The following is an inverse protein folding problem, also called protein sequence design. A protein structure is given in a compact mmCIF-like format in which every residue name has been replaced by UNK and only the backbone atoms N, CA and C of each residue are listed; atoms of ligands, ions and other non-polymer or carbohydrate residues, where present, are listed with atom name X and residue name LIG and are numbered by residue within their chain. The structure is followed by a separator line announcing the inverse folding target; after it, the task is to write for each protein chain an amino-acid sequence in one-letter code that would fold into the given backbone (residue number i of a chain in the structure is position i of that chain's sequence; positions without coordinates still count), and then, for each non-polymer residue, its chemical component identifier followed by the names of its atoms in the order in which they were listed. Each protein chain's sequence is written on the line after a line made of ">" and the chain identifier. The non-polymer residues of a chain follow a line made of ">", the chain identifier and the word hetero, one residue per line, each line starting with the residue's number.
data_IF_656159439748
#
_entry.id   IF_656159439748
#
_cell.length_a   1.000
_cell.length_b   1.000
_cell.length_c   1.000
_cell.angle_alpha   90.00
_cell.angle_beta   90.00
_cell.angle_gamma   90.00
#
_symmetry.space_group_name_H-M   'P 1'
#
loop_
_entity.id
_entity.type
_entity.pdbx_description
1 polymer ?
#
# COMPACT_ATOMS: atom_id res chain seq x y z
N UNK A 1 -5.45 -9.57 15.40
CA UNK A 1 -4.80 -8.28 15.76
C UNK A 1 -4.39 -7.22 14.81
N UNK A 2 -3.66 -6.35 15.08
CA UNK A 2 -3.30 -5.00 14.69
C UNK A 2 -4.28 -4.68 13.89
N UNK A 3 -4.05 -3.86 12.16
CA UNK A 3 -4.37 -3.52 11.76
C UNK A 3 -5.38 -4.55 10.46
N UNK A 4 -4.83 -5.24 10.23
CA UNK A 4 -5.50 -6.29 8.91
C UNK A 4 -4.64 -7.66 9.74
N UNK A 5 -5.84 -8.69 10.25
CA UNK A 5 -6.83 -8.90 10.36
C UNK A 5 -7.55 -7.73 11.32
N UNK A 6 -6.92 -7.48 12.34
CA UNK A 6 -7.77 -6.73 13.26
C UNK A 6 -9.11 -5.62 12.72
N UNK A 7 -8.63 -4.34 13.24
CA UNK A 7 -9.50 -2.82 12.78
C UNK A 7 -10.11 -3.26 11.20
N UNK A 8 -9.42 -3.39 10.51
CA UNK A 8 -9.40 -3.69 8.79
C UNK A 8 -10.88 -4.97 9.00
N UNK A 9 -11.30 -6.06 9.62
CA UNK A 9 -12.13 -6.79 10.21
C UNK A 9 -13.34 -6.24 10.47
N UNK A 10 -13.04 -5.63 11.37
CA UNK A 10 -14.15 -5.02 12.28
C UNK A 10 -14.62 -3.75 11.14
N UNK A 11 -14.29 -3.23 10.63
CA UNK A 11 -14.07 -2.16 9.38
C UNK A 11 -15.83 -2.86 8.08
N UNK A 12 -14.41 -4.12 7.36
CA UNK A 12 -15.12 -4.89 6.68
C UNK A 12 -16.88 -5.31 7.32
N UNK A 13 -16.53 -5.85 8.73
CA UNK A 13 -17.62 -6.78 9.13
C UNK A 13 -18.69 -5.40 9.33
N UNK A 14 -18.26 -4.15 9.84
CA UNK A 14 -19.53 -3.00 9.91
C UNK A 14 -19.87 -2.66 8.55
N UNK A 15 -19.39 -2.66 7.43
CA UNK A 15 -19.47 -2.38 5.98
C UNK A 15 -20.65 -3.24 5.68
N UNK A 16 -20.27 -4.33 5.81
CA UNK A 16 -21.43 -5.75 5.19
C UNK A 16 -22.73 -5.46 5.73
N UNK A 17 -22.70 -5.23 6.99
CA UNK A 17 -23.82 -5.07 7.92
C UNK A 17 -24.53 -3.70 7.31
N UNK A 18 -24.11 -2.61 7.20
CA UNK A 18 -25.05 -1.39 6.89
C UNK A 18 -25.55 -1.44 5.09
N UNK A 19 -24.60 -2.06 4.46
CA UNK A 19 -24.65 -2.20 2.56
C UNK A 19 -24.56 -3.69 2.44
N UNK A 20 -25.32 -4.68 2.66
CA UNK A 20 -24.86 -5.71 2.33
C UNK A 20 -24.80 -6.22 0.52
N UNK A 21 -25.08 -5.41 0.18
CA UNK A 21 -25.23 -5.58 -1.58
C UNK A 21 -23.87 -4.55 -1.73
N UNK A 22 -22.78 -5.13 -1.64
CA UNK A 22 -21.52 -4.50 -1.91
C UNK A 22 -20.23 -5.07 -1.77
N UNK A 23 -19.31 -4.66 -2.18
CA UNK A 23 -17.73 -4.51 -2.81
C UNK A 23 -16.81 -4.10 -1.44
N UNK A 24 -15.90 -4.91 -0.55
CA UNK A 24 -14.82 -3.73 0.40
C UNK A 24 -13.68 -4.17 -0.58
N UNK A 25 -12.97 -2.68 -0.31
CA UNK A 25 -11.76 -2.94 -0.75
C UNK A 25 -10.68 -1.85 0.45
N UNK A 26 -9.62 -2.74 0.44
CA UNK A 26 -8.73 -2.56 1.83
C UNK A 26 -7.72 -1.64 1.26
N UNK A 27 -7.57 -0.78 1.49
CA UNK A 27 -5.94 0.43 1.12
C UNK A 27 -5.42 0.58 2.26
N UNK A 28 -4.16 0.74 2.09
CA UNK A 28 -3.36 0.66 3.00
C UNK A 28 -3.11 2.45 2.42
N UNK A 29 -2.84 3.15 3.34
CA UNK A 29 -2.72 4.82 3.43
C UNK A 29 -0.72 4.89 3.06
N UNK A 30 -0.17 5.97 2.56
CA UNK A 30 0.69 6.05 2.84
C UNK A 30 1.61 5.92 3.91
N UNK A 31 2.19 4.45 4.14
CA UNK A 31 2.21 4.15 4.93
C UNK A 31 4.07 2.88 5.18
N UNK A 32 4.60 3.35 5.96
CA UNK A 32 5.90 2.55 6.15
C UNK A 32 5.73 1.19 6.47
N UNK A 33 5.98 -0.04 5.80
CA UNK A 33 5.94 -1.27 6.21
C UNK A 33 7.07 -1.58 6.69
N UNK A 34 7.37 -1.86 8.15
CA UNK A 34 9.00 -2.33 9.14
C UNK A 34 9.20 -3.79 8.09
N UNK A 35 8.55 -4.95 8.11
CA UNK A 35 8.70 -5.88 7.46
C UNK A 35 8.94 -5.84 6.04
N UNK A 36 8.68 -5.03 4.85
CA UNK A 36 8.97 -4.58 3.84
C UNK A 36 10.18 -3.44 4.11
N UNK A 37 10.15 -2.90 4.62
CA UNK A 37 11.85 -2.00 5.07
C UNK A 37 12.90 -3.09 4.87
N UNK A 38 12.85 -3.98 6.39
CA UNK A 38 13.77 -5.08 6.69
C UNK A 38 14.20 -5.81 5.69
N UNK A 39 13.52 -6.30 4.73
CA UNK A 39 13.95 -7.08 3.92
C UNK A 39 14.62 -6.21 2.50
N UNK A 40 14.48 -5.26 2.57
CA UNK A 40 15.48 -4.47 1.44
C UNK A 40 16.70 -4.32 2.49
N UNK A 41 16.74 -4.10 3.83
CA UNK A 41 17.93 -3.90 4.44
C UNK A 41 18.37 -5.22 5.00
N UNK A 42 18.02 -6.43 4.56
CA UNK A 42 19.00 -8.23 4.32
C UNK A 42 19.81 -7.62 3.00
N UNK A 43 19.78 -7.05 2.18
CA UNK A 43 20.57 -6.80 0.19
C UNK A 43 21.70 -6.11 0.37
N UNK A 44 22.59 -6.76 0.50
CA UNK A 44 24.34 -6.89 0.41
C UNK A 44 24.13 -5.64 -0.20
N UNK A 45 24.74 -4.06 0.27
CA UNK A 45 25.49 -3.06 -0.17
C UNK A 45 24.67 -2.10 0.80
N UNK A 46 23.33 -2.75 1.13
CA UNK A 46 22.66 -1.59 1.67
C UNK A 46 22.87 -0.77 3.36
N UNK A 47 22.75 -0.09 3.39
CA UNK A 47 23.01 0.29 4.94
C UNK A 47 21.51 0.59 5.57
N UNK A 48 20.46 1.28 4.85
CA UNK A 48 19.05 1.79 5.51
C UNK A 48 18.08 1.79 4.14
N UNK A 49 16.97 1.02 4.65
CA UNK A 49 16.19 1.66 3.77
C UNK A 49 14.39 1.99 4.63
N UNK A 50 13.51 2.57 3.77
CA UNK A 50 11.89 2.87 3.67
C UNK A 50 11.32 2.51 2.73
N UNK A 51 10.33 1.70 2.88
CA UNK A 51 9.45 1.65 1.85
C UNK A 51 7.94 2.15 2.66
N UNK A 52 7.34 2.77 1.22
CA UNK A 52 5.98 2.86 1.31
C UNK A 52 4.77 2.81 0.21
N UNK A 53 3.77 2.21 0.84
CA UNK A 53 2.74 1.42 -0.08
C UNK A 53 1.48 2.41 -0.09
N UNK A 54 1.18 2.82 -1.23
CA UNK A 54 1.43 3.98 -2.09
C UNK A 54 -0.72 3.46 -2.63
N UNK A 55 -1.99 4.06 -2.22
CA UNK A 55 -2.85 3.34 -3.20
C UNK A 55 -2.70 4.37 -4.48
N UNK A 56 -3.23 4.22 -5.39
CA UNK A 56 -3.35 4.52 -6.64
C UNK A 56 -4.21 4.92 -7.32
N UNK A 57 -4.43 6.12 -7.35
CA UNK A 57 -5.64 7.32 -7.00
C UNK A 57 -6.40 7.16 -8.24
N UNK A 58 -5.98 6.69 -9.46
CA UNK A 58 -7.40 6.17 -10.20
C UNK A 58 -8.37 5.26 -9.95
N UNK A 59 -7.71 4.52 -8.76
CA UNK A 59 -8.33 3.05 -8.02
C UNK A 59 -9.86 3.88 -7.15
N UNK A 60 -9.15 5.08 -6.23
CA UNK A 60 -9.73 5.58 -5.15
C UNK A 60 -10.56 6.29 -5.97
N UNK A 61 -10.50 7.07 -7.18
CA UNK A 61 -11.42 7.65 -8.01
C UNK A 61 -12.44 7.00 -8.24
N UNK A 62 -12.62 5.64 -8.80
CA UNK A 62 -13.33 4.70 -9.47
C UNK A 62 -14.24 4.43 -8.29
N UNK A 63 -13.47 4.04 -6.90
CA UNK A 63 -14.56 3.52 -5.83
C UNK A 63 -15.22 4.17 -5.54
N UNK A 64 -14.56 5.70 -5.40
CA UNK A 64 -15.28 6.47 -4.06
C UNK A 64 -16.35 7.12 -5.41
N UNK A 65 -16.59 6.97 -6.53
CA UNK A 65 -17.46 7.10 -7.33
C UNK A 65 -18.36 6.46 -7.19
N UNK A 66 -18.62 5.47 -6.55
CA UNK A 66 -19.39 4.11 -6.48
C UNK A 66 -18.96 3.27 -7.25
N UNK A 67 -18.12 2.63 -8.10
CA UNK A 67 -18.03 1.73 -9.28
C UNK A 67 -17.04 0.25 -8.48
N UNK A 68 -17.74 -0.31 -8.54
CA UNK A 68 -17.33 -1.78 -7.88
C UNK A 68 -16.12 -2.38 -9.09
N UNK A 69 -15.07 -1.53 -9.47
CA UNK A 69 -13.92 -2.60 -9.98
C UNK A 69 -13.56 -3.84 -9.82
N UNK A 70 -13.21 -4.86 -10.66
CA UNK A 70 -12.12 -5.50 -10.13
C UNK A 70 -10.37 -5.34 -10.31
N UNK A 71 -10.01 -5.05 -9.35
CA UNK A 71 -8.58 -4.43 -8.83
C UNK A 71 -7.22 -5.54 -8.95
N UNK A 72 -6.45 -5.79 -9.31
CA UNK A 72 -5.31 -6.61 -9.53
C UNK A 72 -4.37 -5.90 -8.09
N UNK A 73 -3.30 -6.42 -7.79
CA UNK A 73 -2.86 -6.06 -6.64
C UNK A 73 -1.72 -4.83 -6.71
N UNK A 74 -1.60 -5.12 -8.46
CA UNK A 74 -0.80 -3.81 -8.71
C UNK A 74 -1.58 -2.56 -9.40
N UNK A 75 -2.52 -2.41 -9.62
CA UNK A 75 -3.82 -1.59 -10.07
C UNK A 75 -4.24 -1.07 -8.61
N UNK A 76 -4.06 -1.90 -7.33
CA UNK A 76 -4.45 -0.63 -6.10
C UNK A 76 -3.38 -0.10 -5.75
N UNK A 77 -1.94 -0.49 -5.77
CA UNK A 77 -0.76 -0.21 -4.80
C UNK A 77 0.31 0.06 -5.63
N UNK A 78 0.87 1.26 -5.11
CA UNK A 78 2.28 1.16 -5.42
C UNK A 78 3.09 1.58 -4.59
N UNK A 79 4.49 1.01 -4.51
CA UNK A 79 5.56 0.82 -3.77
C UNK A 79 6.79 1.48 -4.03
N UNK A 80 6.91 2.69 -2.88
CA UNK A 80 8.02 3.47 -3.19
C UNK A 80 9.50 3.71 -2.74
N UNK A 81 10.36 2.95 -2.59
CA UNK A 81 11.61 2.60 -1.45
C UNK A 81 12.35 3.52 -1.84
N UNK A 82 12.95 3.87 -0.65
CA UNK A 82 14.28 4.92 -0.41
C UNK A 82 15.39 3.81 0.48
N UNK A 83 16.38 4.53 -0.30
CA UNK A 83 17.56 3.19 -0.13
C UNK A 83 18.72 4.06 0.62
N UNK A 84 19.43 3.74 1.26
CA UNK A 84 21.03 4.15 1.82
C UNK A 84 21.70 3.10 1.02
N UNK A 85 22.79 3.72 0.08
CA UNK A 85 23.47 2.21 -0.24
C UNK A 85 24.91 2.49 1.06
N UNK A 86 25.63 1.58 0.88
CA UNK A 86 26.96 1.61 1.23
C UNK A 86 27.91 2.54 -0.12
N UNK A 87 29.07 2.53 0.31
CA UNK A 87 29.74 3.52 -0.72
C UNK A 87 30.25 2.43 -1.34
N UNK A 88 30.33 2.68 -2.73
CA UNK A 88 30.57 1.45 -3.74
C UNK A 88 30.04 0.54 -4.00
N UNK A 89 28.65 0.68 -3.71
CA UNK A 89 27.45 -0.48 -3.75
C UNK A 89 27.58 -0.70 -5.16
N UNK A 90 26.85 -1.49 -5.68
CA UNK A 90 26.50 -1.58 -7.12
C UNK A 90 24.99 -1.61 -7.04
N UNK A 91 23.89 -0.21 -7.32
CA UNK A 91 23.17 0.39 -7.39
C UNK A 91 22.32 0.07 -8.03
N UNK A 92 22.47 -0.21 -9.00
CA UNK A 92 22.01 -0.76 -10.58
C UNK A 92 21.28 -2.47 -10.05
N UNK A 93 22.01 -3.20 -9.12
CA UNK A 93 21.96 -4.67 -8.79
C UNK A 93 21.36 -4.93 -7.73
N UNK A 94 21.46 -3.76 -6.72
CA UNK A 94 20.68 -3.63 -5.40
C UNK A 94 19.30 -2.86 -6.00
N UNK A 95 18.75 -2.18 -6.85
CA UNK A 95 16.91 -1.95 -7.23
C UNK A 95 16.86 -2.95 -8.23
N UNK A 96 17.38 -3.82 -9.12
CA UNK A 96 17.20 -5.28 -9.19
C UNK A 96 16.45 -5.93 -8.45
N UNK A 97 17.12 -6.35 -7.35
CA UNK A 97 16.59 -7.26 -6.51
C UNK A 97 15.51 -7.03 -6.02
N UNK A 98 15.70 -5.29 -5.62
CA UNK A 98 14.48 -5.13 -5.11
C UNK A 98 13.23 -5.13 -5.56
N UNK A 99 13.19 -4.99 -6.89
CA UNK A 99 11.91 -4.92 -7.80
C UNK A 99 11.61 -5.94 -8.20
N UNK A 100 12.44 -7.09 -8.11
CA UNK A 100 12.32 -8.65 -8.60
C UNK A 100 11.78 -9.17 -7.14
N UNK A 101 12.13 -8.50 -6.17
CA UNK A 101 11.78 -9.57 -4.81
C UNK A 101 10.13 -10.32 -4.61
N UNK A 102 10.37 -11.04 -5.01
CA UNK A 102 8.87 -12.29 -4.75
C UNK A 102 8.24 -11.90 -2.94
N UNK A 103 7.08 -11.91 -3.05
CA UNK A 103 6.29 -11.86 -2.16
C UNK A 103 6.51 -10.03 -1.50
N UNK A 104 7.16 -9.22 -1.69
CA UNK A 104 7.13 -8.10 -1.23
C UNK A 104 6.99 -7.01 -1.89
N UNK A 105 7.79 -7.22 -3.57
CA UNK A 105 7.88 -5.87 -4.33
C UNK A 105 7.74 -6.18 -6.34
N UNK A 106 7.75 -7.51 -6.06
CA UNK A 106 7.37 -8.06 -7.47
C UNK A 106 5.95 -8.38 -8.28
N UNK A 107 5.40 -8.22 -7.28
CA UNK A 107 3.47 -7.81 -7.86
C UNK A 107 3.42 -6.22 -7.93
N UNK A 108 4.32 -5.37 -7.37
CA UNK A 108 4.12 -4.02 -7.53
C UNK A 108 4.60 -3.67 -8.52
N UNK A 109 4.18 -2.34 -8.68
CA UNK A 109 5.06 -1.26 -9.67
C UNK A 109 5.59 -0.22 -8.46
N UNK A 110 6.95 -0.79 -8.83
CA UNK A 110 8.07 -0.30 -7.34
C UNK A 110 9.27 0.74 -8.16
N UNK A 111 9.44 1.60 -7.86
CA UNK A 111 10.42 2.80 -7.94
C UNK A 111 11.51 3.06 -6.53
N UNK A 112 12.39 2.83 -6.86
CA UNK A 112 13.75 3.24 -5.94
C UNK A 112 14.26 3.91 -6.35
N UNK A 113 14.37 5.01 -4.95
CA UNK A 113 15.09 6.20 -5.07
C UNK A 113 16.50 6.09 -3.96
N UNK A 114 17.61 6.22 -4.57
CA UNK A 114 18.94 6.30 -3.43
C UNK A 114 19.18 7.47 -3.11
N UNK A 115 19.42 7.78 -1.58
CA UNK A 115 19.25 8.95 -1.01
C UNK A 115 20.76 8.45 0.07
N UNK A 116 20.67 9.38 0.24
CA UNK A 116 22.01 9.88 1.83
C UNK A 116 21.35 9.42 2.87
N UNK A 117 21.92 9.18 4.13
CA UNK A 117 22.07 8.66 5.12
C UNK A 117 20.95 10.44 6.36
N UNK A 118 21.67 11.52 5.58
CA UNK A 118 21.18 13.13 5.89
C UNK A 118 19.38 12.83 5.75
N UNK A 119 19.24 12.85 4.11
CA UNK A 119 18.02 12.60 3.67
C UNK A 119 17.32 11.92 4.45
N UNK A 120 17.59 10.82 4.48
CA UNK A 120 17.09 9.66 5.25
C UNK A 120 16.31 9.81 6.61
N UNK A 121 17.61 10.87 7.72
CA UNK A 121 16.87 11.42 8.95
C UNK A 121 16.20 12.63 8.47
N UNK A 122 16.74 13.51 7.89
CA UNK A 122 15.21 14.26 8.08
C UNK A 122 13.87 14.19 7.15
N UNK A 123 13.54 13.06 6.28
CA UNK A 123 12.56 13.66 5.52
C UNK A 123 11.73 11.87 5.78
N UNK A 124 12.39 10.64 6.24
CA UNK A 124 11.78 9.59 6.59
C UNK A 124 11.95 8.52 7.84
N UNK A 125 12.55 9.50 8.54
CA UNK A 125 12.57 9.34 10.37
C UNK A 125 11.01 9.08 10.97
N UNK A 126 9.59 9.77 10.51
CA UNK A 126 8.66 8.93 11.05
C UNK A 126 8.37 8.11 9.80
N UNK A 127 7.76 6.99 10.82
CA UNK A 127 6.86 6.25 10.57
C UNK A 127 5.14 5.92 10.14
N UNK A 128 5.11 6.95 9.76
CA UNK A 128 3.33 6.71 8.98
C UNK A 128 2.93 5.03 8.68
N UNK A 129 1.66 4.96 9.48
CA UNK A 129 1.30 3.46 9.32
C UNK A 129 -0.13 3.70 9.71
N UNK A 130 -0.70 3.45 8.63
CA UNK A 130 -2.59 3.22 8.63
C UNK A 130 -3.22 2.68 7.10
N UNK A 131 -4.30 2.61 7.16
CA UNK A 131 -4.96 2.65 6.14
C UNK A 131 -6.62 2.88 6.53
N UNK A 132 -6.99 2.59 4.81
CA UNK A 132 -8.92 2.32 4.90
C UNK A 132 -9.70 1.14 4.37
N UNK A 133 -10.42 1.27 5.13
CA UNK A 133 -11.90 0.39 4.13
C UNK A 133 -12.74 1.00 3.67
N UNK A 134 -12.81 0.96 2.24
CA UNK A 134 -13.70 1.33 1.51
C UNK A 134 -15.34 0.18 0.72
N UNK A 135 -16.21 0.50 1.46
CA UNK A 135 -17.42 -0.29 0.96
C UNK A 135 -18.09 0.41 -0.02
N UNK A 136 -18.08 0.35 -1.17
CA UNK A 136 -18.95 0.30 -2.72
C UNK A 136 -20.36 -0.66 -2.88
N UNK A 137 -21.50 -0.09 -2.93
CA UNK A 137 -22.25 -0.93 -3.26
C UNK A 137 -23.51 -0.44 -3.40
N UNK A 138 -25.07 -1.22 -3.31
CA UNK A 138 -26.32 -0.77 -3.91
C UNK A 138 -27.21 -1.06 -2.77
N UNK A 139 -28.57 -0.08 -2.82
CA UNK A 139 -29.35 0.36 -2.41
C UNK A 139 -30.88 0.14 -2.96
N UNK A 140 -31.91 0.21 -3.28
CA UNK A 140 -33.38 0.37 -4.05
C UNK A 140 -33.50 -0.84 -4.34
N UNK A 141 -34.81 -1.12 -4.67
CA UNK A 141 -35.91 -2.15 -5.21
C UNK A 141 -35.09 -2.91 -6.33
N UNK A 142 -34.67 -2.01 -7.10
CA UNK A 142 -33.78 -2.50 -8.42
C UNK A 142 -31.97 -2.49 -8.28
N UNK A 143 -31.44 -1.93 -6.99
CA UNK A 143 -30.05 -1.35 -6.62
C UNK A 143 -29.74 -0.55 -7.52
N UNK A 144 -30.58 0.31 -7.82
CA UNK A 144 -30.21 1.74 -8.60
C UNK A 144 -29.21 2.91 -7.82
N UNK A 145 -29.68 2.60 -6.38
CA UNK A 145 -28.30 3.51 -5.51
C UNK A 145 -27.56 3.07 -5.34
N UNK A 146 -26.45 3.79 -5.69
CA UNK A 146 -24.75 3.93 -5.06
C UNK A 146 -24.60 4.50 -3.57
N UNK A 147 -23.97 3.60 -3.65
CA UNK A 147 -23.19 4.01 -1.58
C UNK A 147 -22.28 3.70 -1.49
N UNK A 148 -21.22 4.75 -0.69
CA UNK A 148 -20.07 4.52 -0.46
C UNK A 148 -19.73 4.50 1.37
N UNK A 149 -18.84 3.98 2.01
CA UNK A 149 -18.82 3.68 3.05
C UNK A 149 -16.98 3.66 3.06
N UNK A 150 -16.28 4.86 3.94
CA UNK A 150 -15.02 4.95 4.24
C UNK A 150 -15.05 4.78 5.57
N UNK A 151 -14.17 4.08 5.96
CA UNK A 151 -13.59 3.70 7.36
C UNK A 151 -12.25 3.69 7.63
#
# INVERSE_FOLDING_TARGET
>A
AGWDPGMFSLNRLYGSAVLPDGKDYTFWGRGVSQGHSDAIRRIAGVKDARQYTIPVESALEAIRSGETPELTTRQKHTRECFVVAEEGADLAAIEKEIVTMPNYFADYDTTVHFISQEEMERDHRSLPHGGFVIRSGKTGWDLEHNHVIEQ
#
